data_IF_187780368009
#
_entry.id   IF_187780368009
#
_cell.length_a   1.000
_cell.length_b   1.000
_cell.length_c   1.000
_cell.angle_alpha   90.00
_cell.angle_beta   90.00
_cell.angle_gamma   90.00
#
_symmetry.space_group_name_H-M   'P 1'
#
loop_
_entity.id
_entity.type
_entity.pdbx_description
1 polymer ?
#
# COMPACT_ATOMS: atom_id res chain seq x y z
N UNK A 1 -8.99 -50.28 -9.35
CA UNK A 1 -9.35 -48.82 -9.86
C UNK A 1 -9.34 -47.66 -8.54
N UNK A 2 -8.05 -47.07 -8.09
CA UNK A 2 -7.88 -46.37 -6.85
C UNK A 2 -8.37 -44.64 -6.95
N UNK A 3 -9.51 -44.58 -6.75
CA UNK A 3 -9.87 -43.15 -6.59
C UNK A 3 -9.12 -42.06 -5.48
N UNK A 4 -8.07 -41.41 -5.95
CA UNK A 4 -6.86 -40.74 -5.24
C UNK A 4 -7.99 -39.11 -4.85
N UNK A 5 -8.19 -39.68 -3.79
CA UNK A 5 -9.11 -38.58 -2.87
C UNK A 5 -7.49 -37.51 -2.81
N UNK A 6 -7.64 -36.30 -3.29
CA UNK A 6 -7.04 -35.40 -2.69
C UNK A 6 -7.48 -34.22 -1.42
N UNK A 7 -7.04 -35.01 -0.26
CA UNK A 7 -7.12 -34.48 0.96
C UNK A 7 -6.13 -33.29 0.78
N UNK A 8 -6.63 -32.06 0.20
CA UNK A 8 -6.00 -30.86 0.72
C UNK A 8 -6.21 -30.70 2.00
N UNK A 9 -5.01 -30.45 2.98
CA UNK A 9 -4.84 -30.27 3.97
C UNK A 9 -5.54 -29.11 4.38
N UNK A 10 -6.36 -28.79 5.22
CA UNK A 10 -6.95 -27.90 5.52
C UNK A 10 -6.44 -27.39 6.85
N UNK A 11 -5.40 -26.52 6.47
CA UNK A 11 -4.17 -25.66 7.31
C UNK A 11 -5.23 -24.41 7.67
N UNK A 12 -6.01 -24.25 8.77
CA UNK A 12 -6.13 -23.29 9.77
C UNK A 12 -5.28 -22.31 9.59
N UNK A 13 -5.35 -21.02 9.19
CA UNK A 13 -4.25 -19.95 8.70
C UNK A 13 -4.88 -19.37 10.45
N UNK A 14 -3.06 -19.28 10.75
CA UNK A 14 -2.62 -18.31 12.21
C UNK A 14 -3.91 -17.40 12.23
N UNK A 15 -3.96 -16.94 13.30
CA UNK A 15 -5.09 -15.74 13.61
C UNK A 15 -4.00 -14.50 12.90
N UNK A 16 -4.70 -14.07 11.88
CA UNK A 16 -3.79 -12.88 11.37
C UNK A 16 -3.81 -11.68 11.91
N UNK A 17 -2.99 -11.07 11.77
CA UNK A 17 -2.99 -9.65 12.68
C UNK A 17 -3.78 -8.67 12.43
N UNK A 18 -4.72 -8.02 12.90
CA UNK A 18 -5.50 -6.97 12.83
C UNK A 18 -4.92 -5.90 11.90
N UNK A 19 -5.92 -5.30 10.97
CA UNK A 19 -4.89 -4.76 9.90
C UNK A 19 -5.14 -3.20 10.51
N UNK A 20 -3.97 -2.04 10.18
CA UNK A 20 -4.42 -0.66 10.55
C UNK A 20 -6.02 -0.24 9.93
N UNK A 21 -5.88 0.64 10.72
CA UNK A 21 -8.20 1.06 9.75
C UNK A 21 -7.33 1.30 8.83
N UNK A 22 -6.57 2.42 8.73
CA UNK A 22 -5.84 3.60 7.43
C UNK A 22 -5.48 2.51 6.39
N UNK A 23 -4.86 1.50 6.29
CA UNK A 23 -4.56 0.48 5.34
C UNK A 23 -5.62 -0.42 4.85
N UNK A 24 -6.75 -0.54 5.54
CA UNK A 24 -7.80 -0.98 5.25
C UNK A 24 -8.59 0.10 4.64
N UNK A 25 -8.63 0.93 5.03
CA UNK A 25 -9.63 2.42 3.67
C UNK A 25 -8.81 2.40 2.74
N UNK A 26 -7.33 2.25 2.17
CA UNK A 26 -6.84 2.81 1.39
C UNK A 26 -7.02 1.15 0.54
N UNK A 27 -6.71 0.34 1.13
CA UNK A 27 -7.61 -1.11 0.13
C UNK A 27 -9.05 -0.29 -0.25
N UNK A 28 -9.89 -0.25 0.30
CA UNK A 28 -11.04 -0.04 -0.03
C UNK A 28 -10.98 0.93 -1.38
N UNK A 29 -9.80 1.64 -0.72
CA UNK A 29 -10.36 3.31 -2.33
C UNK A 29 -9.77 2.34 -3.31
N UNK A 30 -8.93 1.62 -3.14
CA UNK A 30 -7.87 0.98 -4.08
C UNK A 30 -9.26 -0.23 -5.53
N UNK A 31 -9.79 -0.81 -4.15
CA UNK A 31 -11.41 -2.11 -4.71
C UNK A 31 -12.62 -1.48 -5.60
N UNK A 32 -12.89 0.02 -5.00
CA UNK A 32 -13.95 0.86 -5.11
C UNK A 32 -14.29 1.72 -5.69
N UNK A 33 -13.39 2.75 -5.57
CA UNK A 33 -13.69 3.98 -6.76
C UNK A 33 -12.57 3.67 -7.51
N UNK A 34 -11.12 3.12 -7.58
CA UNK A 34 -10.43 2.58 -8.46
C UNK A 34 -10.49 1.66 -9.38
N UNK A 35 -11.90 0.85 -8.98
CA UNK A 35 -12.09 -0.67 -9.60
C UNK A 35 -11.54 -1.29 -9.98
N UNK A 36 -10.44 -1.73 -8.59
CA UNK A 36 -9.41 -2.55 -8.58
C UNK A 36 -10.71 -4.40 -7.88
N UNK A 37 -12.20 -3.94 -7.72
CA UNK A 37 -12.50 -5.16 -7.90
C UNK A 37 -13.13 -6.16 -8.82
N UNK A 38 -12.90 -5.35 -9.70
CA UNK A 38 -12.62 -5.68 -11.13
C UNK A 38 -11.78 -7.10 -11.29
N UNK A 39 -10.84 -6.80 -11.10
CA UNK A 39 -9.75 -8.06 -11.11
C UNK A 39 -10.07 -8.92 -10.02
N UNK A 40 -10.26 -8.22 -8.55
CA UNK A 40 -9.98 -8.97 -7.08
C UNK A 40 -11.69 -10.13 -7.59
N UNK A 41 -12.31 -9.74 -7.57
CA UNK A 41 -13.57 -10.31 -7.90
C UNK A 41 -13.93 -11.55 -8.93
N UNK A 42 -13.67 -12.66 -9.40
CA UNK A 42 -13.88 -13.59 -10.35
C UNK A 42 -15.71 -13.79 -10.63
N UNK A 43 -15.32 -14.66 -11.26
CA UNK A 43 -16.98 -15.06 -11.68
C UNK A 43 -17.42 -16.43 -10.61
N UNK A 44 -16.31 -17.10 -10.14
CA UNK A 44 -15.96 -18.04 -9.44
C UNK A 44 -15.54 -18.38 -8.00
N UNK A 45 -14.96 -16.88 -7.23
CA UNK A 45 -14.33 -16.81 -6.59
C UNK A 45 -14.10 -15.50 -6.52
N UNK A 46 -12.61 -15.38 -5.20
CA UNK A 46 -11.65 -14.15 -5.72
C UNK A 46 -10.29 -14.37 -6.10
N UNK A 47 -9.92 -13.72 -7.09
CA UNK A 47 -8.05 -13.77 -7.38
C UNK A 47 -7.13 -14.14 -6.28
N UNK A 48 -7.60 -13.07 -4.85
CA UNK A 48 -6.73 -13.43 -4.23
C UNK A 48 -7.68 -13.53 -2.65
N UNK A 49 -7.46 -14.59 -2.13
CA UNK A 49 -8.39 -15.00 -0.49
C UNK A 49 -7.52 -14.59 0.40
N UNK A 50 -6.55 -14.11 0.44
CA UNK A 50 -5.82 -13.07 1.66
C UNK A 50 -6.41 -11.98 1.25
N UNK A 51 -6.55 -10.78 0.12
CA UNK A 51 -6.96 -9.54 0.14
C UNK A 51 -8.63 -9.67 0.65
N UNK A 52 -9.27 -11.07 0.65
CA UNK A 52 -10.60 -10.69 0.69
C UNK A 52 -10.81 -10.96 1.97
N UNK A 53 -10.10 -12.00 2.86
CA UNK A 53 -9.79 -12.24 3.96
C UNK A 53 -9.83 -10.79 5.16
N UNK A 54 -8.59 -10.48 5.08
CA UNK A 54 -8.54 -9.35 5.22
C UNK A 54 -9.53 -8.21 5.68
N UNK A 55 -10.46 -8.41 4.22
CA UNK A 55 -11.20 -7.28 4.22
C UNK A 55 -12.86 -8.02 5.33
N UNK A 56 -12.58 -9.04 5.50
CA UNK A 56 -13.80 -9.59 6.21
C UNK A 56 -14.91 -10.30 5.40
N UNK A 57 -14.40 -10.79 4.12
CA UNK A 57 -15.27 -11.57 3.40
C UNK A 57 -15.25 -13.04 2.95
N UNK A 58 -14.70 -13.29 4.47
CA UNK A 58 -14.66 -14.57 4.63
C UNK A 58 -15.71 -15.99 3.88
N UNK A 59 -16.87 -15.42 3.99
CA UNK A 59 -18.16 -16.44 4.08
C UNK A 59 -17.84 -16.54 2.48
N UNK A 60 -17.65 -15.55 1.41
CA UNK A 60 -17.54 -15.78 -0.17
C UNK A 60 -16.56 -16.86 -0.44
N UNK A 61 -15.59 -17.32 0.47
CA UNK A 61 -14.29 -18.21 0.39
C UNK A 61 -14.77 -19.60 0.42
N UNK A 62 -14.78 -20.39 -0.55
CA UNK A 62 -15.04 -21.67 -1.03
C UNK A 62 -16.29 -21.75 0.26
N UNK A 63 -17.34 -20.88 -0.71
CA UNK A 63 -18.44 -22.00 0.53
C UNK A 63 -19.34 -22.88 0.25
N UNK A 64 -19.42 -23.47 1.43
CA UNK A 64 -20.22 -24.86 1.54
C UNK A 64 -21.20 -25.31 0.73
N UNK A 65 -22.41 -24.54 1.02
CA UNK A 65 -23.87 -24.22 0.73
C UNK A 65 -24.33 -23.78 -0.11
N UNK A 66 -23.43 -23.01 -0.69
CA UNK A 66 -23.86 -21.80 -1.48
C UNK A 66 -23.04 -21.79 -2.87
N UNK A 67 -23.43 -20.88 -3.79
CA UNK A 67 -22.68 -20.82 -5.37
C UNK A 67 -22.00 -19.26 -4.90
N UNK A 68 -20.91 -19.59 -5.57
CA UNK A 68 -20.16 -17.65 -5.40
C UNK A 68 -21.07 -16.46 -5.97
N UNK A 69 -21.35 -15.99 -5.25
CA UNK A 69 -22.11 -14.38 -6.33
C UNK A 69 -21.11 -13.09 -6.08
N UNK A 70 -20.91 -13.04 -7.37
CA UNK A 70 -20.13 -11.69 -7.25
C UNK A 70 -20.72 -10.07 -7.53
N UNK A 71 -22.07 -10.59 -7.39
CA UNK A 71 -22.57 -9.10 -7.18
C UNK A 71 -23.43 -8.62 -5.49
N UNK A 72 -23.35 -9.62 -5.20
CA UNK A 72 -23.50 -9.54 -3.59
C UNK A 72 -21.74 -9.03 -2.91
N UNK A 73 -20.89 -10.21 -3.36
CA UNK A 73 -19.36 -9.37 -2.94
C UNK A 73 -19.52 -8.25 -3.46
N UNK A 74 -19.67 -7.44 -4.41
CA UNK A 74 -19.59 -6.34 -4.83
C UNK A 74 -20.44 -4.93 -3.93
N UNK A 75 -21.36 -5.67 -3.93
CA UNK A 75 -22.24 -4.91 -2.72
C UNK A 75 -21.89 -4.81 -1.45
N UNK A 76 -21.54 -5.56 -0.66
CA UNK A 76 -20.91 -6.03 0.63
C UNK A 76 -19.36 -4.71 0.60
N UNK A 77 -19.05 -4.90 -0.85
CA UNK A 77 -17.85 -3.97 -0.59
C UNK A 77 -17.87 -2.87 -0.67
N UNK A 78 -18.70 -1.83 -1.49
CA UNK A 78 -19.23 -0.66 -1.52
C UNK A 78 -19.22 -0.42 0.28
N UNK A 79 -20.54 -1.26 0.61
CA UNK A 79 -21.04 -1.10 1.88
C UNK A 79 -19.46 -0.65 3.17
N UNK A 80 -18.61 -1.91 2.68
CA UNK A 80 -17.30 -1.74 4.02
C UNK A 80 -16.71 -0.32 3.27
N UNK A 81 -16.85 -0.17 2.10
CA UNK A 81 -15.78 1.19 1.70
C UNK A 81 -16.59 2.39 2.28
N UNK A 82 -18.11 2.34 2.06
CA UNK A 82 -19.03 3.95 2.77
C UNK A 82 -18.52 3.74 4.55
N UNK A 83 -18.38 2.68 5.20
CA UNK A 83 -18.41 2.13 6.28
C UNK A 83 -16.60 2.70 6.80
N UNK A 84 -16.16 2.74 6.17
CA UNK A 84 -14.92 2.67 6.01
C UNK A 84 -13.88 4.44 6.07
N UNK A 85 -14.77 5.03 4.81
CA UNK A 85 -14.86 6.92 4.96
C UNK A 85 -15.63 7.25 5.66
N UNK A 86 -16.29 6.52 6.42
CA UNK A 86 -16.80 7.40 7.65
C UNK A 86 -16.52 7.55 9.09
N UNK A 87 -15.89 6.34 9.22
CA UNK A 87 -15.68 5.88 10.50
C UNK A 87 -13.73 5.84 10.90
N UNK A 88 -13.02 5.29 9.41
CA UNK A 88 -12.13 5.03 9.63
C UNK A 88 -11.15 5.86 10.52
N UNK A 89 -10.19 5.33 10.99
CA UNK A 89 -8.80 6.28 11.69
C UNK A 89 -8.09 5.92 10.57
N UNK A 90 -7.68 7.43 10.62
CA UNK A 90 -7.03 7.94 9.61
C UNK A 90 -5.38 8.32 9.78
N UNK A 91 -5.29 8.02 11.15
CA UNK A 91 -3.92 8.43 11.52
C UNK A 91 -3.01 7.13 11.08
N UNK A 92 -1.78 7.59 10.66
CA UNK A 92 -0.75 6.32 10.40
C UNK A 92 -0.19 5.80 11.66
N UNK A 93 0.42 4.58 11.94
CA UNK A 93 1.12 3.69 13.06
C UNK A 93 2.01 4.90 13.42
N UNK A 94 2.22 5.29 14.95
CA UNK A 94 2.54 6.03 15.61
C UNK A 94 3.97 6.47 15.39
N UNK A 95 4.68 5.07 15.32
CA UNK A 95 5.96 4.87 14.94
C UNK A 95 6.40 5.57 13.66
N UNK A 96 5.75 5.46 12.92
CA UNK A 96 5.78 5.69 11.10
C UNK A 96 5.70 7.54 11.25
N UNK A 97 4.50 7.89 12.23
CA UNK A 97 3.92 9.02 12.02
C UNK A 97 5.06 10.13 12.76
N UNK A 98 5.98 9.80 13.80
CA UNK A 98 7.35 10.18 14.47
C UNK A 98 8.17 10.27 13.66
N UNK A 99 8.42 9.27 12.99
CA UNK A 99 9.80 9.16 12.18
C UNK A 99 9.76 9.89 10.94
N UNK A 100 8.09 10.62 9.93
CA UNK A 100 8.29 11.19 9.27
C UNK A 100 8.32 12.78 9.64
N UNK A 101 7.17 12.87 11.40
CA UNK A 101 7.53 14.48 11.42
C UNK A 101 9.38 15.16 11.72
N UNK A 102 9.41 14.02 12.43
CA UNK A 102 10.93 14.66 12.24
C UNK A 102 12.04 14.22 11.09
N UNK A 103 11.76 13.60 10.18
CA UNK A 103 12.03 13.72 8.75
C UNK A 103 11.53 15.06 8.16
N UNK A 104 10.86 15.24 8.07
CA UNK A 104 9.54 17.05 7.49
C UNK A 104 10.46 17.89 8.35
N UNK A 105 11.04 18.07 9.52
CA UNK A 105 11.44 18.87 10.24
C UNK A 105 12.55 19.18 9.50
N UNK A 106 13.29 18.20 9.57
CA UNK A 106 14.92 17.82 9.07
C UNK A 106 14.76 18.30 7.44
N UNK A 107 14.21 17.96 6.22
CA UNK A 107 14.30 18.47 5.19
C UNK A 107 13.65 19.04 4.12
N UNK A 108 12.54 19.68 5.34
CA UNK A 108 11.25 20.80 4.69
C UNK A 108 10.24 19.92 4.08
N UNK A 109 9.77 18.75 4.63
CA UNK A 109 8.89 17.86 3.87
C UNK A 109 7.41 18.79 4.21
N UNK A 110 6.59 19.12 3.21
CA UNK A 110 5.23 19.68 3.21
C UNK A 110 4.06 18.47 3.85
N UNK A 111 3.33 18.74 4.32
CA UNK A 111 2.11 18.04 4.17
C UNK A 111 1.58 16.67 3.50
N UNK A 112 1.75 17.26 2.14
CA UNK A 112 1.47 16.13 1.10
C UNK A 112 2.80 15.06 0.80
N UNK A 113 3.75 15.73 1.01
CA UNK A 113 4.62 14.90 1.20
C UNK A 113 4.68 13.97 2.09
N UNK A 114 4.65 14.54 3.44
CA UNK A 114 4.62 13.40 4.30
C UNK A 114 3.59 12.23 4.10
N UNK A 115 2.36 12.62 3.69
CA UNK A 115 1.08 11.87 3.54
C UNK A 115 1.36 10.81 2.17
N UNK A 116 2.48 11.24 1.01
CA UNK A 116 3.11 10.15 0.45
C UNK A 116 4.20 9.37 0.98
N UNK A 117 4.48 9.66 1.75
CA UNK A 117 6.44 8.94 2.67
C UNK A 117 5.59 8.59 3.82
N UNK A 118 3.59 8.61 3.80
CA UNK A 118 3.47 7.38 4.69
C UNK A 118 2.83 6.24 4.12
N UNK A 119 2.22 5.93 3.19
CA UNK A 119 2.18 5.34 2.23
C UNK A 119 2.72 4.66 1.83
N UNK A 120 4.14 4.78 1.32
CA UNK A 120 4.73 4.69 0.30
C UNK A 120 5.41 3.14 1.28
N UNK A 121 5.96 3.06 2.43
CA UNK A 121 6.41 2.06 3.68
C UNK A 121 5.85 1.47 3.66
N UNK A 122 3.92 1.32 4.27
CA UNK A 122 3.25 0.93 4.48
C UNK A 122 2.83 -0.26 3.34
N UNK A 123 2.68 0.76 2.05
CA UNK A 123 2.71 -0.70 0.60
C UNK A 123 3.74 -1.32 0.30
N UNK A 124 4.79 -0.57 0.28
CA UNK A 124 5.92 -2.45 0.59
C UNK A 124 6.32 -3.13 1.73
N UNK A 125 5.40 -3.15 3.05
CA UNK A 125 6.04 -4.05 3.75
C UNK A 125 4.17 -4.79 3.90
N UNK A 126 3.25 -4.09 3.81
CA UNK A 126 1.72 -4.71 3.92
C UNK A 126 1.57 -5.29 3.09
N UNK A 127 1.69 -6.69 3.34
CA UNK A 127 1.34 -7.44 1.73
C UNK A 127 0.31 -7.46 1.12
N UNK A 128 -1.18 -7.14 2.33
CA UNK A 128 -2.13 -7.18 1.78
C UNK A 128 -3.10 -5.71 1.37
N UNK A 129 -2.12 -5.16 1.83
CA UNK A 129 -2.09 -3.36 0.75
C UNK A 129 -1.59 -3.46 -0.46
N UNK A 130 -0.24 -4.15 -0.40
CA UNK A 130 0.57 -4.43 -2.00
C UNK A 130 -0.49 -5.18 -2.72
N UNK A 131 -0.85 -6.31 -2.49
CA UNK A 131 -1.49 -7.26 -3.06
C UNK A 131 -3.08 -6.56 -3.84
N UNK A 132 -3.44 -5.29 -2.73
CA UNK A 132 -5.26 -4.65 -2.68
C UNK A 132 -4.38 -3.69 -4.20
N UNK A 133 -3.35 -2.91 -4.30
CA UNK A 133 -2.62 -2.33 -4.90
C UNK A 133 -2.33 -3.20 -6.80
N UNK A 134 -2.20 -4.71 -6.68
CA UNK A 134 -1.80 -4.93 -7.77
C UNK A 134 -3.30 -5.23 -8.75
N UNK A 135 -4.50 -4.80 -7.88
CA UNK A 135 -5.36 -4.97 -8.63
C UNK A 135 -5.95 -4.13 -9.85
N UNK A 136 -4.91 -3.16 -9.75
CA UNK A 136 -4.85 -1.65 -10.15
C UNK A 136 -4.21 -1.98 -11.76
N UNK A 137 -3.49 -3.49 -11.63
CA UNK A 137 -2.88 -3.32 -12.85
C UNK A 137 -1.03 -2.43 -12.73
N UNK A 138 -1.03 -2.34 -13.63
CA UNK A 138 0.23 -1.59 -14.26
C UNK A 138 -0.35 0.06 -14.42
N UNK A 139 0.36 0.66 -14.18
CA UNK A 139 -0.07 2.20 -14.04
C UNK A 139 0.89 2.82 -15.40
N UNK A 140 0.49 3.91 -15.64
CA UNK A 140 1.53 5.37 -16.34
C UNK A 140 2.03 5.96 -15.54
N UNK A 141 2.91 6.95 -15.57
CA UNK A 141 3.37 7.91 -14.91
C UNK A 141 2.45 9.03 -14.57
N UNK A 142 1.71 9.07 -15.73
CA UNK A 142 0.77 10.28 -15.59
C UNK A 142 -0.79 9.82 -14.11
N UNK A 143 -0.71 8.43 -14.11
CA UNK A 143 -2.01 7.78 -13.58
C UNK A 143 -1.75 7.87 -12.04
N UNK A 144 -0.25 7.98 -11.54
CA UNK A 144 -0.09 7.72 -10.81
C UNK A 144 -0.69 8.65 -9.52
N UNK A 145 -0.36 9.95 -9.80
CA UNK A 145 -0.43 10.66 -9.30
C UNK A 145 -2.09 11.19 -9.13
N UNK A 146 -3.01 10.64 -10.01
CA UNK A 146 -4.65 10.65 -10.13
C UNK A 146 -4.98 9.71 -8.77
N UNK A 147 -4.50 8.01 -8.89
CA UNK A 147 -4.39 7.37 -7.84
C UNK A 147 -3.65 7.57 -6.71
N UNK A 148 -2.42 8.02 -6.39
CA UNK A 148 -2.49 9.07 -4.88
C UNK A 148 -3.08 10.10 -4.41
N UNK A 149 -4.06 11.00 -5.18
CA UNK A 149 -4.69 12.03 -5.19
C UNK A 149 -6.10 10.96 -4.16
N UNK A 150 -6.36 10.50 -4.75
CA UNK A 150 -8.01 9.38 -4.37
C UNK A 150 -7.15 8.62 -3.23
N UNK A 151 -6.53 7.95 -3.11
CA UNK A 151 -5.91 7.32 -1.62
C UNK A 151 -6.08 8.42 -0.54
N UNK A 152 -5.48 9.06 -0.92
CA UNK A 152 -4.61 10.00 0.43
C UNK A 152 -5.73 10.84 0.70
N UNK A 153 -6.80 11.40 -0.05
CA UNK A 153 -8.41 12.27 -0.21
C UNK A 153 -7.38 14.00 -0.57
N UNK A 154 -6.33 13.98 -1.37
CA UNK A 154 -5.30 15.22 -1.54
C UNK A 154 -6.03 15.81 -2.82
N UNK A 155 -5.50 16.66 -3.14
CA UNK A 155 -5.78 17.49 -4.44
C UNK A 155 -5.31 17.02 -5.83
N UNK A 156 -5.08 16.30 -6.45
CA UNK A 156 -4.22 16.49 -7.64
C UNK A 156 -3.23 17.11 -7.79
N UNK A 157 -3.48 18.18 -8.15
CA UNK A 157 -2.47 19.49 -8.24
C UNK A 157 -0.90 19.23 -7.08
N UNK A 158 -1.20 19.21 -5.82
CA UNK A 158 -0.08 19.08 -4.77
C UNK A 158 0.63 17.97 -4.70
N UNK A 159 -0.31 16.91 -5.18
CA UNK A 159 0.23 15.17 -5.52
C UNK A 159 1.42 15.66 -6.55
N UNK A 160 0.86 16.04 -7.45
CA UNK A 160 1.26 16.57 -8.85
C UNK A 160 3.16 16.98 -8.33
N UNK A 161 2.69 18.08 -7.58
CA UNK A 161 4.16 18.91 -7.25
C UNK A 161 4.84 18.19 -6.54
N UNK A 162 3.97 17.59 -5.61
CA UNK A 162 5.01 16.66 -4.66
C UNK A 162 5.70 15.58 -5.37
N UNK A 163 5.49 14.96 -6.29
CA UNK A 163 6.17 14.04 -7.22
C UNK A 163 6.92 14.15 -8.32
N UNK A 164 7.36 16.03 -8.17
CA UNK A 164 8.37 16.17 -9.06
C UNK A 164 9.83 16.14 -9.12
N UNK A 165 10.63 15.46 -10.18
CA UNK A 165 12.19 15.53 -9.38
C UNK A 165 13.03 16.56 -9.06
N UNK A 166 12.19 17.45 -9.07
CA UNK A 166 12.89 18.43 -7.66
C UNK A 166 11.86 18.96 -6.65
N UNK A 167 11.01 18.44 -6.56
CA UNK A 167 10.20 18.31 -5.00
C UNK A 167 11.04 17.47 -4.07
N UNK A 168 10.96 17.89 -2.99
CA UNK A 168 11.15 17.61 -1.41
C UNK A 168 11.67 15.91 -1.62
N UNK A 169 10.93 15.30 -1.61
CA UNK A 169 11.08 13.93 -1.82
C UNK A 169 12.20 13.59 -2.32
N UNK A 170 11.97 13.60 -3.96
CA UNK A 170 13.39 13.13 -4.87
C UNK A 170 14.55 13.87 -4.62
N UNK A 171 14.85 15.13 -4.18
CA UNK A 171 15.81 15.95 -4.14
C UNK A 171 16.63 15.14 -2.42
N UNK A 172 15.78 14.82 -1.68
CA UNK A 172 16.02 14.26 -0.59
C UNK A 172 16.60 12.65 -0.54
N UNK A 173 15.92 12.20 -1.75
CA UNK A 173 15.99 10.78 -1.82
C UNK A 173 15.15 9.91 -1.08
N UNK A 174 14.43 10.75 0.06
CA UNK A 174 13.16 9.60 0.35
C UNK A 174 12.43 8.95 -0.58
N UNK A 175 12.24 9.05 -1.51
CA UNK A 175 10.91 8.70 -2.60
C UNK A 175 11.56 9.13 -3.92
N UNK A 176 11.70 8.27 -5.00
CA UNK A 176 11.65 8.92 -6.06
C UNK A 176 10.56 7.84 -7.02
N UNK A 177 9.92 8.26 -8.01
CA UNK A 177 8.98 8.18 -9.27
C UNK A 177 9.27 7.72 -9.85
N UNK A 178 9.60 6.49 -10.26
CA UNK A 178 9.55 5.63 -11.77
C UNK A 178 8.61 6.16 -12.47
N UNK A 179 9.45 7.07 -13.69
CA UNK A 179 8.85 7.52 -14.65
C UNK A 179 9.14 6.77 -16.23
N UNK A 180 9.66 5.60 -16.14
CA UNK A 180 9.71 4.55 -16.87
C UNK A 180 8.67 3.81 -17.42
N UNK A 181 7.76 3.89 -18.06
CA UNK A 181 6.65 3.20 -18.86
C UNK A 181 5.95 2.97 -18.09
N UNK A 182 5.23 1.72 -18.04
CA UNK A 182 3.84 1.71 -17.26
C UNK A 182 4.42 0.00 -15.99
N UNK A 183 4.17 0.38 -14.27
CA UNK A 183 4.63 -0.60 -13.73
C UNK A 183 3.64 -0.95 -12.96
N UNK A 184 3.54 -1.77 -11.86
CA UNK A 184 2.52 -1.79 -10.51
C UNK A 184 3.05 -0.59 -9.90
N UNK A 185 2.02 -0.35 -8.85
CA UNK A 185 2.18 0.89 -8.06
C UNK A 185 3.18 0.73 -6.89
N UNK A 186 3.58 -0.22 -6.11
CA UNK A 186 4.63 -0.37 -5.52
C UNK A 186 6.16 -0.22 -6.10
N UNK A 187 5.96 -0.56 -7.37
CA UNK A 187 7.26 -0.70 -8.24
C UNK A 187 7.39 1.09 -8.91
N UNK A 188 6.04 1.80 -8.76
CA UNK A 188 6.33 3.18 -9.31
C UNK A 188 7.10 4.01 -7.84
N UNK A 189 6.41 3.53 -6.62
CA UNK A 189 7.09 4.13 -5.47
C UNK A 189 8.55 4.00 -5.25
N UNK A 190 9.61 4.08 -5.42
CA UNK A 190 10.84 3.68 -4.97
C UNK A 190 11.58 4.29 -4.04
N UNK A 191 11.36 3.79 -2.71
CA UNK A 191 11.68 4.24 -1.91
C UNK A 191 13.53 4.14 -1.67
N UNK A 192 14.50 5.31 -0.87
CA UNK A 192 15.51 5.43 -0.69
C UNK A 192 16.15 4.14 -0.37
N UNK A 193 15.56 3.42 0.32
CA UNK A 193 16.56 1.58 -0.02
C UNK A 193 15.11 0.92 0.58
N UNK A 194 15.33 -0.76 0.84
CA UNK A 194 14.52 -1.55 1.00
C UNK A 194 14.87 -1.78 2.85
N UNK A 195 16.30 -1.13 3.58
CA UNK A 195 16.16 -1.03 4.76
C UNK A 195 15.93 0.29 5.29
N UNK A 196 15.38 1.39 4.53
CA UNK A 196 14.91 2.66 5.29
C UNK A 196 13.38 2.14 5.29
N UNK A 197 13.10 1.55 4.10
CA UNK A 197 11.28 1.20 4.31
C UNK A 197 11.09 0.26 5.76
N UNK A 198 12.06 -0.38 6.20
CA UNK A 198 11.98 -0.65 7.27
C UNK A 198 12.00 -0.32 8.45
N UNK A 199 13.29 0.34 8.45
CA UNK A 199 13.78 1.08 9.61
C UNK A 199 12.76 2.33 10.22
N UNK A 200 12.16 3.34 9.32
CA UNK A 200 10.99 3.97 9.17
C UNK A 200 9.39 3.75 9.56
N UNK A 201 9.66 1.96 10.01
CA UNK A 201 8.26 1.76 10.38
C UNK A 201 8.74 0.86 11.61
N UNK A 202 9.84 0.19 11.97
CA UNK A 202 10.13 -0.59 12.77
C UNK A 202 10.46 0.16 14.35
N UNK A 203 10.89 1.23 14.44
CA UNK A 203 11.53 1.82 15.65
C UNK A 203 11.66 2.84 15.58
N UNK A 204 11.45 3.93 16.28
CA UNK A 204 11.62 5.49 16.52
C UNK A 204 12.89 5.73 16.25
N UNK A 205 13.77 6.13 14.99
CA UNK A 205 15.18 6.06 14.81
C UNK A 205 15.37 7.35 14.53
N UNK A 206 16.38 7.63 14.88
CA UNK A 206 17.04 9.25 14.54
C UNK A 206 17.38 9.05 12.93
N UNK A 207 16.50 10.67 12.78
CA UNK A 207 16.08 11.00 11.26
C UNK A 207 17.75 10.52 10.66
N UNK A 208 18.94 11.16 11.10
CA UNK A 208 20.09 11.29 10.65
C UNK A 208 20.51 9.55 10.40
N UNK A 209 20.14 8.70 11.43
CA UNK A 209 20.68 7.81 11.15
C UNK A 209 20.09 6.86 10.00
N UNK A 210 18.56 7.31 10.23
CA UNK A 210 17.91 6.75 8.86
C UNK A 210 18.59 7.03 7.94
N UNK A 211 18.83 8.36 7.45
CA UNK A 211 20.09 8.82 6.26
C UNK A 211 21.29 7.85 6.02
N UNK A 212 21.68 8.11 7.13
CA UNK A 212 23.32 7.83 6.73
C UNK A 212 23.29 6.59 6.70
N UNK A 213 22.89 5.24 6.36
CA UNK A 213 22.67 4.00 6.09
C UNK A 213 23.05 4.22 4.39
N UNK A 214 22.62 5.38 4.05
CA UNK A 214 23.00 5.82 2.30
C UNK A 214 24.37 6.55 1.83
N UNK A 215 25.01 6.83 3.13
CA UNK A 215 26.64 7.68 2.49
C UNK A 215 27.45 6.92 3.05
N UNK A 216 28.10 6.28 2.06
CA UNK A 216 29.09 5.58 1.61
C UNK A 216 30.72 6.20 1.67
N UNK A 217 31.46 6.52 3.18
CA UNK A 217 32.31 7.12 3.15
C UNK A 217 32.55 7.12 1.54
N UNK A 218 33.26 8.08 1.21
CA UNK A 218 34.29 8.48 -0.25
C UNK A 218 35.75 7.59 0.10
N UNK A 219 36.32 6.76 -0.63
CA UNK A 219 37.71 6.38 -0.28
C UNK A 219 38.42 7.73 -0.86
N UNK A 220 39.47 7.99 0.48
CA UNK A 220 40.45 9.10 0.66
C UNK A 220 40.92 9.42 -1.17
N UNK A 221 40.73 10.99 -1.73
CA UNK A 221 41.86 11.06 -2.96
C UNK A 221 43.37 10.58 -2.95
N UNK A 222 43.68 9.07 -3.54
CA UNK A 222 45.00 9.24 -3.58
C UNK A 222 45.47 9.92 -4.20
N UNK A 223 46.44 10.58 -3.68
CA UNK A 223 47.41 11.65 -4.40
C UNK A 223 48.53 11.31 -4.67
#
# INVERSE_FOLDING_TARGET
>A
MKERTRQRRRNAPAPERPIAPVIRLWMLRMLVPLAGHRELVGSRGFMDDAVARVLGLDEWIDPEDRDFDPAAVRTRLRELHRQAERCADRALPPVLDANIARLAELVGLSATECAILGFAPLLHHERALDKAADTLGVLSSGAIADVLALLLELPVSEIRRALLGHGVLARSGLLNVDRSGTALLAAKLDLLSRQFAESILGSETDPIALLRDTVAPSTPPRL
#
